data_IF_397867567941
#
_entry.id   IF_397867567941
#
_cell.length_a   1.000
_cell.length_b   1.000
_cell.length_c   1.000
_cell.angle_alpha   90.00
_cell.angle_beta   90.00
_cell.angle_gamma   90.00
#
_symmetry.space_group_name_H-M   'P 1'
#
loop_
_entity.id
_entity.type
_entity.pdbx_description
1 polymer ?
#
# COMPACT_ATOMS: atom_id res chain seq x y z
N UNK A 1 -16.72 -4.63 -7.74
CA UNK A 1 -17.77 -3.73 -7.12
C UNK A 1 -17.37 -2.83 -6.28
N UNK A 2 -17.48 -1.59 -6.38
CA UNK A 2 -16.99 -0.16 -5.31
C UNK A 2 -18.17 -0.94 -4.36
N UNK A 3 -17.48 -0.24 -3.14
CA UNK A 3 -18.05 -0.45 -1.98
C UNK A 3 -18.17 1.06 -1.16
N UNK A 4 -17.03 1.82 -1.12
CA UNK A 4 -16.62 3.15 -1.21
C UNK A 4 -16.51 4.45 -2.22
N UNK A 5 -16.94 5.18 -2.47
CA UNK A 5 -16.54 6.47 -2.99
C UNK A 5 -16.31 7.81 -1.96
N UNK A 6 -15.16 8.30 -2.55
CA UNK A 6 -15.18 9.83 -1.77
C UNK A 6 -14.33 10.36 -2.65
N UNK A 7 -14.28 11.87 -2.33
CA UNK A 7 -13.36 13.15 -2.83
C UNK A 7 -12.22 13.38 -2.42
N UNK A 8 -10.95 13.22 -2.48
CA UNK A 8 -9.86 13.65 -2.44
C UNK A 8 -9.07 15.21 -3.07
N UNK A 9 -8.45 16.11 -2.43
CA UNK A 9 -8.01 17.02 -2.62
C UNK A 9 -6.84 16.75 -2.60
N UNK A 10 -6.27 17.41 -3.24
CA UNK A 10 -4.35 17.82 -3.69
C UNK A 10 -4.22 19.41 -2.63
N UNK A 11 -5.50 20.19 -2.46
CA UNK A 11 -5.23 21.01 -1.90
C UNK A 11 -5.88 22.12 -0.91
N UNK A 12 -7.49 20.65 -0.06
CA UNK A 12 -7.65 21.77 0.76
C UNK A 12 -7.10 20.67 2.32
N UNK A 13 -6.90 21.55 3.54
CA UNK A 13 -6.26 20.77 4.60
C UNK A 13 -6.33 19.57 5.20
N UNK A 14 -7.49 19.21 4.63
CA UNK A 14 -7.88 17.93 5.18
C UNK A 14 -8.86 16.83 4.53
N UNK A 15 -8.77 15.31 4.11
CA UNK A 15 -9.39 15.27 3.26
C UNK A 15 -10.39 14.49 4.40
N UNK A 16 -11.81 14.58 4.31
CA UNK A 16 -12.64 14.44 5.16
C UNK A 16 -13.67 13.62 4.56
N UNK A 17 -13.50 11.88 4.47
CA UNK A 17 -13.84 11.03 3.95
C UNK A 17 -15.07 10.18 4.93
N UNK A 18 -16.19 9.89 4.36
CA UNK A 18 -16.65 8.60 5.59
C UNK A 18 -15.78 7.40 6.09
N UNK A 19 -16.28 7.34 6.83
CA UNK A 19 -15.74 5.71 7.66
C UNK A 19 -15.57 4.83 6.72
N UNK A 20 -14.50 4.61 6.11
CA UNK A 20 -14.38 3.14 5.57
C UNK A 20 -13.74 2.21 6.29
N UNK A 21 -14.32 1.43 6.57
CA UNK A 21 -14.14 -0.32 7.34
C UNK A 21 -13.78 -1.13 6.63
N UNK A 22 -12.65 -1.50 6.07
CA UNK A 22 -11.85 -2.59 5.38
C UNK A 22 -11.88 -3.52 6.24
N UNK A 23 -11.87 -4.80 5.71
CA UNK A 23 -11.76 -6.62 6.65
C UNK A 23 -10.68 -6.99 5.81
N UNK A 24 -10.05 -7.40 7.00
CA UNK A 24 -8.81 -8.16 7.05
C UNK A 24 -8.96 -9.21 6.36
N UNK A 25 -8.06 -9.79 5.33
CA UNK A 25 -8.47 -11.42 4.54
C UNK A 25 -9.39 -11.27 3.51
N UNK A 26 -10.18 -10.34 3.26
CA UNK A 26 -11.26 -10.15 2.08
C UNK A 26 -10.12 -9.34 1.03
N UNK A 27 -10.73 -9.99 -0.16
CA UNK A 27 -9.61 -10.55 -1.71
C UNK A 27 -10.54 -9.65 -2.69
N UNK A 28 -9.72 -8.72 -3.29
CA UNK A 28 -10.74 -8.05 -4.50
C UNK A 28 -12.17 -7.18 -3.86
N UNK A 29 -13.07 -7.35 -2.91
CA UNK A 29 -13.87 -6.92 -2.81
C UNK A 29 -14.07 -5.31 -1.80
N UNK A 30 -12.69 -5.37 -1.02
CA UNK A 30 -12.76 -3.98 -0.61
C UNK A 30 -12.12 -3.07 -1.64
N UNK A 31 -13.26 -2.39 -2.32
CA UNK A 31 -12.84 -1.21 -3.35
C UNK A 31 -12.95 0.38 -3.22
N UNK A 32 -12.51 0.89 -3.15
CA UNK A 32 -12.50 2.72 -2.70
C UNK A 32 -12.09 3.26 -4.45
N UNK A 33 -13.55 3.74 -4.62
CA UNK A 33 -13.33 4.77 -5.95
C UNK A 33 -13.21 5.71 -5.38
N UNK A 34 -12.60 6.86 -5.75
CA UNK A 34 -12.21 7.96 -5.44
C UNK A 34 -12.25 9.29 -6.25
N UNK A 35 -12.78 10.03 -6.97
CA UNK A 35 -12.43 11.44 -7.66
C UNK A 35 -11.43 12.21 -6.91
N UNK A 36 -10.07 12.63 -7.90
CA UNK A 36 -9.28 13.44 -7.40
C UNK A 36 -9.48 14.72 -7.70
N UNK A 37 -9.34 15.73 -6.82
CA UNK A 37 -9.47 17.43 -7.70
C UNK A 37 -8.70 17.93 -6.45
N UNK A 38 -8.45 18.95 -7.71
CA UNK A 38 -7.73 20.08 -7.17
C UNK A 38 -8.11 21.63 -6.88
N UNK A 39 -8.32 22.25 -5.89
CA UNK A 39 -8.51 23.53 -6.09
C UNK A 39 -10.73 23.53 -6.05
N UNK A 40 -10.95 22.27 -5.80
CA UNK A 40 -12.45 21.42 -5.61
C UNK A 40 -12.79 21.07 -7.64
N UNK A 41 -11.90 21.68 -8.04
CA UNK A 41 -12.35 20.83 -9.77
C UNK A 41 -11.63 19.63 -10.00
N UNK A 42 -12.34 18.99 -11.08
CA UNK A 42 -11.48 17.19 -10.96
C UNK A 42 -10.24 17.58 -11.80
N UNK A 43 -9.53 16.59 -11.13
CA UNK A 43 -8.08 16.70 -11.88
C UNK A 43 -8.13 15.88 -12.86
N UNK A 44 -7.07 16.20 -13.86
CA UNK A 44 -6.68 15.54 -15.53
C UNK A 44 -5.65 15.05 -15.13
N UNK A 45 -5.82 13.28 -14.98
CA UNK A 45 -4.87 12.16 -15.06
C UNK A 45 -4.72 11.57 -15.94
N UNK A 46 -4.59 12.70 -17.41
CA UNK A 46 -4.46 11.92 -18.74
C UNK A 46 -2.82 11.61 -18.80
N UNK A 47 -2.27 10.48 -18.94
CA UNK A 47 -1.13 9.99 -18.99
C UNK A 47 -0.27 10.28 -17.50
N UNK A 48 -0.94 10.13 -16.46
CA UNK A 48 -0.75 9.81 -15.27
C UNK A 48 -0.54 8.47 -14.59
N UNK A 49 0.10 8.27 -13.29
CA UNK A 49 0.14 7.00 -12.86
C UNK A 49 -0.27 7.35 -11.17
N UNK A 50 -1.25 6.87 -10.64
CA UNK A 50 -1.83 6.80 -9.36
C UNK A 50 -1.40 5.46 -8.45
N UNK A 51 -0.67 6.16 -7.31
CA UNK A 51 -0.34 4.81 -6.24
C UNK A 51 -0.64 5.37 -4.90
N UNK A 52 -1.92 4.27 -4.28
CA UNK A 52 -1.56 4.59 -2.71
C UNK A 52 -0.76 4.64 -2.23
N UNK A 53 -0.16 5.33 -0.92
CA UNK A 53 1.26 5.50 0.28
C UNK A 53 0.41 5.57 1.39
N UNK A 54 1.22 4.79 2.08
CA UNK A 54 1.00 4.24 3.88
C UNK A 54 1.83 4.12 4.42
N UNK A 55 1.78 4.14 5.65
CA UNK A 55 2.87 3.63 6.42
C UNK A 55 1.89 3.19 7.66
N UNK A 56 2.11 1.50 7.54
CA UNK A 56 1.23 0.37 8.15
C UNK A 56 1.94 0.47 9.48
N UNK A 57 1.20 0.45 10.51
CA UNK A 57 1.60 0.01 11.74
C UNK A 57 2.97 1.11 12.17
N UNK A 58 2.99 2.46 11.99
CA UNK A 58 4.08 3.53 11.62
C UNK A 58 5.16 2.96 11.60
N UNK A 59 5.74 1.97 10.48
CA UNK A 59 6.59 0.73 10.62
C UNK A 59 6.73 0.47 9.78
N UNK A 60 6.13 0.35 8.44
CA UNK A 60 6.45 -0.26 7.02
C UNK A 60 5.53 0.47 5.98
N UNK A 61 6.30 1.19 5.19
CA UNK A 61 5.98 2.08 3.83
C UNK A 61 5.23 0.88 3.18
N UNK A 62 4.42 1.55 2.77
CA UNK A 62 3.48 0.14 1.55
C UNK A 62 3.26 1.41 -0.23
N UNK A 63 3.71 1.17 -1.08
CA UNK A 63 2.70 1.75 -2.16
C UNK A 63 2.33 0.80 -3.60
N UNK A 64 1.82 0.82 -3.57
CA UNK A 64 0.42 -0.01 -4.12
C UNK A 64 -0.36 0.90 -5.18
N UNK A 65 -0.01 0.25 -6.90
CA UNK A 65 -1.13 1.09 -7.57
C UNK A 65 -2.66 1.12 -7.71
N UNK A 66 -2.92 2.52 -7.83
CA UNK A 66 -4.41 2.50 -8.20
C UNK A 66 -4.72 2.25 -9.82
N UNK A 67 -5.58 2.49 -9.97
CA UNK A 67 -6.49 2.12 -11.29
C UNK A 67 -7.05 3.63 -11.66
N UNK A 68 -6.90 4.11 -12.43
CA UNK A 68 -7.49 5.11 -13.44
C UNK A 68 -8.38 4.35 -14.03
N UNK A 69 -10.02 4.83 -13.85
CA UNK A 69 -10.96 4.47 -14.41
C UNK A 69 -11.59 5.33 -15.33
N UNK A 70 -11.27 6.24 -14.56
CA UNK A 70 -11.58 8.04 -15.79
C UNK A 70 -10.39 9.20 -15.83
N UNK A 71 -9.52 9.23 -16.48
CA UNK A 71 -8.54 9.96 -16.64
C UNK A 71 -9.12 11.56 -16.59
N UNK A 72 -9.98 11.48 -17.23
CA UNK A 72 -10.26 13.42 -18.11
C UNK A 72 -11.24 13.76 -16.54
N UNK A 73 -12.00 12.73 -15.53
CA UNK A 73 -12.97 13.22 -14.50
C UNK A 73 -11.96 13.32 -12.82
N UNK A 74 -10.90 12.91 -13.28
CA UNK A 74 -9.74 11.88 -12.06
C UNK A 74 -10.34 11.10 -11.40
N UNK A 75 -11.11 9.92 -11.51
CA UNK A 75 -11.77 8.98 -11.06
C UNK A 75 -10.42 7.78 -11.21
N UNK A 76 -10.17 7.53 -10.03
CA UNK A 76 -9.38 6.18 -9.31
C UNK A 76 -10.31 5.09 -8.74
N UNK A 77 -9.64 3.88 -8.92
CA UNK A 77 -10.30 2.64 -8.29
C UNK A 77 -9.10 2.10 -7.39
N UNK A 78 -8.96 1.75 -5.99
CA UNK A 78 -8.03 1.24 -5.16
C UNK A 78 -8.74 0.07 -4.35
N UNK A 79 -8.17 -1.39 -4.47
CA UNK A 79 -8.90 -1.98 -4.12
C UNK A 79 -7.78 -2.01 -2.81
N UNK A 80 -7.83 -2.71 -1.63
CA UNK A 80 -7.44 -2.63 -0.21
C UNK A 80 -7.05 -4.18 -0.37
N UNK A 81 -5.81 -4.48 -0.21
CA UNK A 81 -4.90 -5.67 -0.21
C UNK A 81 -4.19 -6.34 1.03
N UNK A 82 -3.77 -7.21 0.60
CA UNK A 82 -3.48 -7.72 2.18
C UNK A 82 -2.11 -7.04 2.96
N UNK A 83 -1.79 -6.48 2.09
CA UNK A 83 -0.51 -5.00 2.97
C UNK A 83 -1.24 -4.14 3.36
N UNK A 84 -2.16 -3.37 2.84
CA UNK A 84 -2.82 -2.47 3.40
C UNK A 84 -3.82 -2.62 4.40
N UNK A 85 -4.39 -3.68 4.69
CA UNK A 85 -4.99 -4.42 5.38
C UNK A 85 -4.20 -5.36 6.58
N UNK A 86 -2.97 -5.16 6.54
CA UNK A 86 -1.68 -5.64 7.28
C UNK A 86 -2.31 -5.56 9.11
N UNK A 87 -2.21 -4.59 9.31
CA UNK A 87 -2.62 -3.88 10.79
C UNK A 87 -3.74 -3.43 11.20
N UNK A 88 -4.52 -3.60 11.93
CA UNK A 88 -5.97 -3.47 12.58
C UNK A 88 -6.06 -1.80 13.07
N UNK A 89 -7.14 -1.31 13.33
CA UNK A 89 -7.64 -0.13 13.63
C UNK A 89 -7.62 1.14 12.56
N UNK A 90 -7.01 2.34 12.96
CA UNK A 90 -6.55 3.52 11.98
C UNK A 90 -5.37 3.40 11.34
N UNK A 91 -5.67 3.66 10.06
CA UNK A 91 -4.79 3.70 8.80
C UNK A 91 -4.40 5.47 8.36
N UNK A 92 -3.56 5.37 8.09
CA UNK A 92 -3.54 6.90 7.28
C UNK A 92 -2.53 6.95 5.68
N UNK A 93 -3.84 7.10 5.14
CA UNK A 93 -2.65 6.85 3.73
C UNK A 93 -3.41 8.09 2.80
N UNK A 94 -2.78 8.43 1.35
CA UNK A 94 -2.81 9.49 0.78
C UNK A 94 -2.28 8.95 -0.92
N UNK A 95 -2.67 9.30 -2.13
CA UNK A 95 -2.76 9.18 -3.29
C UNK A 95 -1.40 9.52 -3.57
N UNK A 96 -0.66 9.30 -4.40
CA UNK A 96 0.97 10.29 -4.77
C UNK A 96 0.12 9.80 -6.54
N UNK A 97 0.44 10.89 -7.15
CA UNK A 97 -0.06 10.88 -8.73
C UNK A 97 1.59 11.74 -9.69
N UNK A 98 2.17 10.18 -10.21
CA UNK A 98 3.35 10.75 -11.44
C UNK A 98 2.62 10.61 -12.59
N UNK A 99 3.67 11.43 -13.32
CA UNK A 99 3.86 11.38 -15.20
C UNK A 99 5.13 11.10 -15.57
N UNK A 100 5.58 9.78 -15.69
CA UNK A 100 6.70 8.93 -15.84
C UNK A 100 7.46 9.32 -14.71
N UNK A 101 8.98 9.44 -14.79
CA UNK A 101 9.42 9.39 -13.78
C UNK A 101 9.15 10.81 -12.48
N UNK A 102 8.46 11.48 -12.85
CA UNK A 102 8.39 12.79 -12.19
C UNK A 102 6.95 12.25 -11.18
N UNK A 103 7.44 12.76 -9.61
CA UNK A 103 6.09 13.29 -8.46
C UNK A 103 5.72 14.27 -9.01
N UNK A 104 3.74 14.39 -9.66
CA UNK A 104 3.49 15.69 -9.94
C UNK A 104 2.64 16.36 -8.79
N UNK A 105 2.22 15.62 -8.01
CA UNK A 105 1.49 16.13 -7.34
C UNK A 105 0.84 14.76 -5.73
N UNK A 106 0.43 14.81 -5.12
CA UNK A 106 -0.25 14.04 -4.11
C UNK A 106 -1.92 14.42 -2.98
N UNK A 107 -3.19 13.70 -3.35
CA UNK A 107 -3.63 14.32 -2.32
C UNK A 107 -3.10 14.41 -0.65
N UNK A 108 -4.16 15.35 -0.15
CA UNK A 108 -3.86 15.41 1.67
C UNK A 108 -4.12 14.04 1.73
N UNK A 109 -3.96 13.29 3.16
CA UNK A 109 -4.05 12.20 4.06
C UNK A 109 -5.70 11.74 3.79
N UNK A 110 -5.80 10.80 3.98
CA UNK A 110 -7.21 10.45 4.72
C UNK A 110 -6.82 8.91 5.58
N UNK A 111 -8.22 8.56 6.14
CA UNK A 111 -8.33 7.86 7.58
C UNK A 111 -8.89 6.73 7.05
N UNK A 112 -8.51 5.03 7.09
CA UNK A 112 -9.40 4.58 6.62
C UNK A 112 -9.29 3.22 8.22
N UNK A 113 -10.29 2.63 7.87
CA UNK A 113 -9.73 1.27 9.47
C UNK A 113 -10.13 -0.14 9.06
N UNK A 114 -8.86 -0.78 9.48
CA UNK A 114 -8.99 -1.91 9.11
C UNK A 114 -9.91 -2.88 10.27
N UNK A 115 -10.67 -3.79 9.81
CA UNK A 115 -11.56 -4.32 11.41
C UNK A 115 -11.17 -6.08 10.94
N UNK A 116 -11.45 -6.47 12.33
CA UNK A 116 -11.09 -8.36 12.05
C UNK A 116 -11.93 -9.17 11.53
N UNK A 117 -11.56 -9.72 10.96
CA UNK A 117 -12.36 -11.35 10.33
C UNK A 117 -12.67 -12.03 11.27
N UNK A 118 -14.03 -12.29 11.78
CA UNK A 118 -14.05 -13.56 13.00
C UNK A 118 -13.37 -14.72 12.59
N UNK A 119 -13.26 -15.03 11.34
CA UNK A 119 -12.88 -16.55 10.48
C UNK A 119 -10.89 -16.49 10.34
N UNK A 120 -10.36 -15.17 10.87
CA UNK A 120 -8.66 -15.61 10.58
C UNK A 120 -8.02 -15.77 12.15
N UNK A 121 -7.34 -16.73 12.34
CA UNK A 121 -6.67 -16.79 13.73
C UNK A 121 -5.60 -16.14 13.39
N UNK A 122 -4.66 -16.30 14.54
CA UNK A 122 -3.52 -14.97 15.11
C UNK A 122 -2.84 -15.57 13.97
N UNK A 123 -2.17 -17.06 13.89
CA UNK A 123 -1.18 -17.54 12.68
C UNK A 123 -1.28 -16.86 11.58
N UNK A 124 -2.84 -17.44 10.93
CA UNK A 124 -3.05 -16.41 9.98
C UNK A 124 -3.05 -14.96 9.47
N UNK A 125 -3.48 -14.35 10.57
CA UNK A 125 -2.77 -12.91 11.09
C UNK A 125 -1.41 -12.34 10.42
N UNK A 126 -0.49 -13.45 10.33
CA UNK A 126 0.93 -13.42 9.99
C UNK A 126 1.44 -11.84 9.44
N UNK A 127 2.31 -11.53 9.56
CA UNK A 127 2.44 -10.23 9.01
C UNK A 127 3.64 -10.60 7.75
N UNK A 128 3.08 -9.86 6.38
CA UNK A 128 3.87 -10.13 5.45
C UNK A 128 4.83 -9.38 5.22
N UNK A 129 5.11 -8.20 6.07
CA UNK A 129 6.28 -7.76 6.46
C UNK A 129 7.79 -8.73 7.32
N UNK A 130 7.07 -9.44 7.90
CA UNK A 130 8.01 -10.24 9.02
C UNK A 130 8.55 -11.49 7.77
N UNK A 131 7.86 -12.09 7.00
CA UNK A 131 7.87 -13.02 5.67
C UNK A 131 9.06 -12.75 5.08
N UNK A 132 8.91 -11.32 4.50
CA UNK A 132 10.28 -10.85 4.28
C UNK A 132 11.28 -10.12 5.18
N UNK A 133 11.24 -10.01 6.15
CA UNK A 133 12.33 -9.65 7.31
C UNK A 133 12.85 -11.21 7.66
N UNK A 134 11.94 -12.28 7.44
CA UNK A 134 12.88 -13.86 7.71
C UNK A 134 13.21 -14.15 6.73
N UNK A 135 13.01 -14.19 5.64
CA UNK A 135 13.73 -14.20 4.05
C UNK A 135 14.98 -13.59 3.92
N UNK A 136 14.72 -12.08 4.16
CA UNK A 136 16.37 -11.39 3.90
C UNK A 136 17.11 -11.75 5.35
N UNK A 137 16.48 -12.79 6.50
CA UNK A 137 17.54 -13.22 7.39
C UNK A 137 18.17 -14.42 7.14
N UNK A 138 16.90 -15.56 6.15
CA UNK A 138 17.57 -16.68 5.72
C UNK A 138 18.76 -16.58 4.53
N UNK A 139 18.25 -15.47 3.90
CA UNK A 139 19.80 -14.79 2.53
C UNK A 139 21.04 -14.67 3.14
N UNK A 140 20.95 -13.81 3.66
CA UNK A 140 22.20 -13.12 5.00
C UNK A 140 22.67 -14.38 5.18
N UNK A 141 21.92 -15.48 6.04
CA UNK A 141 22.58 -16.46 6.67
C UNK A 141 23.50 -17.50 5.79
N UNK A 142 22.37 -17.53 4.45
CA UNK A 142 22.72 -18.35 3.54
C UNK A 142 24.17 -17.65 2.79
N UNK A 143 24.65 -16.52 3.06
CA UNK A 143 25.57 -15.97 1.77
C UNK A 143 27.08 -16.24 3.20
N UNK A 144 26.22 -15.85 4.32
CA UNK A 144 27.94 -16.14 5.46
C UNK A 144 27.74 -17.14 5.64
N UNK A 145 27.49 -18.51 5.46
CA UNK A 145 27.89 -19.73 5.90
C UNK A 145 28.54 -20.02 4.53
N UNK A 146 28.18 -20.00 3.40
CA UNK A 146 29.00 -20.32 2.08
C UNK A 146 29.95 -19.45 1.69
N UNK A 147 30.39 -18.32 2.41
CA UNK A 147 31.64 -17.44 2.05
C UNK A 147 32.82 -18.47 3.02
N UNK A 148 32.68 -18.83 4.35
CA UNK A 148 33.06 -19.42 5.20
C UNK A 148 33.18 -20.64 4.70
N UNK A 149 32.11 -22.04 4.22
CA UNK A 149 32.55 -22.79 3.38
C UNK A 149 33.57 -22.50 2.14
N UNK A 150 33.51 -21.60 1.21
CA UNK A 150 34.18 -21.42 0.49
C UNK A 150 35.76 -20.77 0.81
N UNK A 151 36.11 -20.34 2.14
CA UNK A 151 36.94 -20.48 2.25
C UNK A 151 37.82 -20.84 2.84
N UNK A 152 37.42 -21.94 3.62
CA UNK A 152 37.79 -23.27 4.28
C UNK A 152 37.93 -24.52 2.99
N UNK A 153 37.14 -24.50 1.86
CA UNK A 153 37.52 -25.13 0.65
C UNK A 153 39.18 -24.72 0.07
N UNK A 154 38.81 -23.42 -0.02
CA UNK A 154 40.04 -22.93 -0.83
C UNK A 154 41.44 -22.69 0.18
N UNK A 155 41.79 -22.61 1.52
CA UNK A 155 42.56 -23.15 2.38
C UNK A 155 42.71 -24.63 2.27
N UNK A 156 41.95 -25.64 2.11
CA UNK A 156 42.28 -27.40 1.96
C UNK A 156 43.05 -27.51 1.07
N UNK A 157 43.02 -26.51 -0.08
CA UNK A 157 43.67 -27.04 -1.55
C UNK A 157 45.20 -26.09 -1.69
N UNK A 158 45.62 -25.48 -0.05
CA UNK A 158 47.02 -24.76 -0.31
C UNK A 158 48.01 -25.52 0.27
#
# INVERSE_FOLDING_TARGET
MVKWQATLSTTEPYNYIGIQNVRQGNRNTEVLEAILVENALPLDLTGCEVFFESVIDNKYPIQRSAKIVNAKKGIIQYTFDEYSMQSLHRQEAYFSIHKGDNLIGATQNFSYFVVNAASKTEGEMGSYWQSIEDLIADMNAFINENKGDFTDWMNARK
#
